data_IF_017493105369
#
_entry.id   IF_017493105369
#
_cell.length_a   1.000
_cell.length_b   1.000
_cell.length_c   1.000
_cell.angle_alpha   90.00
_cell.angle_beta   90.00
_cell.angle_gamma   90.00
#
_symmetry.space_group_name_H-M   'P 1'
#
loop_
_entity.id
_entity.type
_entity.pdbx_description
1 polymer ?
#
# COMPACT_ATOMS: atom_id res chain seq x y z
N UNK A 1 -0.40 -13.81 -18.39
CA UNK A 1 0.89 -14.37 -16.90
C UNK A 1 1.78 -13.88 -17.08
N UNK A 2 2.73 -13.66 -18.22
CA UNK A 2 3.89 -13.17 -18.44
C UNK A 2 3.77 -11.32 -17.61
N UNK A 3 3.35 -10.84 -18.15
CA UNK A 3 2.73 -9.39 -17.38
C UNK A 3 2.61 -9.26 -16.41
N UNK A 4 2.24 -10.60 -14.93
CA UNK A 4 1.85 -10.18 -14.02
C UNK A 4 3.35 -10.35 -13.18
N UNK A 5 3.88 -11.44 -13.96
CA UNK A 5 5.49 -11.43 -13.27
C UNK A 5 6.26 -10.49 -13.30
N UNK A 6 6.26 -9.99 -14.67
CA UNK A 6 7.17 -9.02 -15.04
C UNK A 6 6.79 -7.72 -13.93
N UNK A 7 5.78 -7.42 -13.65
CA UNK A 7 5.19 -6.37 -12.38
C UNK A 7 5.35 -6.44 -11.10
N UNK A 8 5.28 -8.33 -10.96
CA UNK A 8 5.95 -8.59 -9.63
C UNK A 8 7.20 -8.30 -9.55
N UNK A 9 7.89 -8.80 -10.25
CA UNK A 9 9.45 -8.64 -10.51
C UNK A 9 9.96 -6.89 -10.02
N UNK A 10 9.81 -6.31 -11.42
CA UNK A 10 9.93 -4.59 -11.12
C UNK A 10 9.29 -4.06 -9.41
N UNK A 11 8.44 -4.49 -8.96
CA UNK A 11 7.75 -3.92 -7.57
C UNK A 11 8.76 -4.54 -6.61
N UNK A 12 8.86 -5.94 -7.13
CA UNK A 12 9.92 -6.54 -5.59
C UNK A 12 11.20 -5.81 -5.49
N UNK A 13 12.23 -5.48 -6.82
CA UNK A 13 13.29 -4.61 -6.85
C UNK A 13 13.08 -3.58 -6.43
N UNK A 14 11.54 -2.69 -6.23
CA UNK A 14 11.65 -1.15 -5.62
C UNK A 14 11.66 -1.72 -4.24
N UNK A 15 10.73 -2.68 -3.90
CA UNK A 15 10.63 -2.95 -1.79
C UNK A 15 11.79 -2.49 -1.37
N UNK A 16 12.77 -3.36 -2.23
CA UNK A 16 14.18 -4.38 -1.79
C UNK A 16 15.43 -3.09 -1.59
N UNK A 17 14.99 -1.77 -2.25
CA UNK A 17 15.79 -0.33 -1.61
C UNK A 17 15.63 -0.36 -0.43
N UNK A 18 17.33 0.20 0.02
CA UNK A 18 17.02 0.51 1.25
C UNK A 18 17.43 2.21 1.38
N UNK A 19 16.06 2.27 0.87
CA UNK A 19 16.03 4.01 1.15
C UNK A 19 14.75 3.81 2.43
N UNK A 20 15.05 5.20 3.18
CA UNK A 20 14.29 5.57 4.67
C UNK A 20 13.19 6.24 3.69
N UNK A 21 11.69 6.16 4.54
CA UNK A 21 10.47 6.18 3.87
C UNK A 21 10.40 7.62 3.34
N UNK A 22 9.34 7.64 2.39
CA UNK A 22 9.33 8.68 2.10
C UNK A 22 8.25 9.76 2.24
N UNK A 23 8.41 10.74 2.17
CA UNK A 23 7.71 11.59 3.02
C UNK A 23 5.72 11.54 2.94
N UNK A 24 5.10 10.87 1.89
CA UNK A 24 3.90 10.26 2.08
C UNK A 24 3.94 9.06 2.49
N UNK A 25 4.75 8.58 2.15
CA UNK A 25 5.07 6.69 2.87
C UNK A 25 4.90 7.44 4.63
N UNK A 26 5.79 8.16 5.17
CA UNK A 26 5.93 8.97 6.12
C UNK A 26 4.90 9.26 7.13
N UNK A 27 3.92 10.08 6.60
CA UNK A 27 2.86 10.52 6.81
C UNK A 27 1.98 9.45 6.87
N UNK A 28 1.53 8.44 5.70
CA UNK A 28 0.68 7.63 6.15
C UNK A 28 0.57 6.93 7.09
N UNK A 29 2.35 6.31 7.62
CA UNK A 29 1.74 5.27 8.15
C UNK A 29 2.02 6.30 9.77
N UNK A 30 2.30 7.13 10.14
CA UNK A 30 2.12 8.57 10.83
C UNK A 30 0.37 8.08 11.37
N UNK A 31 -0.37 8.38 10.42
CA UNK A 31 -2.24 8.19 10.26
C UNK A 31 -2.60 6.82 10.89
N UNK A 32 -2.00 6.13 10.28
CA UNK A 32 -2.27 4.74 10.26
C UNK A 32 -1.76 4.01 11.58
N UNK A 33 -0.78 4.85 12.54
CA UNK A 33 -0.76 4.68 13.87
C UNK A 33 -1.55 4.85 14.65
N UNK A 34 -2.24 5.67 14.58
CA UNK A 34 -3.78 6.06 15.38
C UNK A 34 -5.10 5.05 15.17
N UNK A 35 -5.69 4.96 16.65
CA UNK A 35 -6.22 3.90 16.21
C UNK A 35 -7.94 4.34 15.01
N UNK A 36 -8.62 3.67 14.97
CA UNK A 36 -9.33 3.58 13.35
C UNK A 36 -10.15 5.11 13.70
N UNK A 37 -10.81 5.07 14.87
CA UNK A 37 -11.69 6.08 15.43
C UNK A 37 -11.06 7.45 15.39
N UNK A 38 -9.62 7.24 15.81
CA UNK A 38 -8.89 8.69 16.33
C UNK A 38 -8.32 9.13 15.00
N UNK A 39 -7.94 8.52 13.91
CA UNK A 39 -8.00 8.99 12.49
C UNK A 39 -8.73 8.95 11.34
N UNK A 40 -10.14 9.01 11.77
CA UNK A 40 -10.98 9.77 11.68
C UNK A 40 -10.81 11.75 11.74
N UNK A 41 -9.82 12.02 12.50
CA UNK A 41 -10.14 13.60 13.32
C UNK A 41 -8.67 14.07 11.69
N UNK A 42 -8.11 13.10 11.60
CA UNK A 42 -6.95 13.88 10.69
C UNK A 42 -7.23 13.67 9.18
N UNK A 43 -7.92 12.55 8.93
CA UNK A 43 -8.54 12.63 7.88
C UNK A 43 -9.72 13.69 7.06
N UNK A 44 -9.83 14.27 8.40
CA UNK A 44 -11.15 15.79 7.43
C UNK A 44 -9.93 16.64 7.13
N UNK A 45 -8.82 16.91 7.08
CA UNK A 45 -7.16 17.49 6.73
C UNK A 45 -6.87 17.05 5.72
N UNK A 46 -6.39 15.60 4.86
CA UNK A 46 -6.34 14.48 4.60
C UNK A 46 -6.93 14.29 3.18
N UNK A 47 -6.14 14.55 2.02
CA UNK A 47 -7.24 14.55 0.68
C UNK A 47 -7.20 13.41 0.24
N UNK A 48 -6.70 12.11 0.63
CA UNK A 48 -6.63 10.55 0.52
C UNK A 48 -7.82 10.17 0.95
N UNK A 49 -8.65 9.45 0.32
CA UNK A 49 -9.70 8.52 1.38
C UNK A 49 -9.12 7.57 2.52
N UNK A 50 -10.12 7.55 3.06
CA UNK A 50 -9.73 7.03 4.90
C UNK A 50 -8.82 5.47 4.27
N UNK A 51 -10.07 5.07 3.49
CA UNK A 51 -9.93 3.52 3.41
C UNK A 51 -8.41 2.87 3.40
N UNK A 52 -7.31 3.60 2.60
CA UNK A 52 -6.10 3.03 2.51
C UNK A 52 -5.39 3.66 3.77
N UNK A 53 -5.86 4.29 4.93
CA UNK A 53 -4.91 4.06 5.96
C UNK A 53 -5.46 3.65 7.09
N UNK A 54 -6.80 2.92 7.00
CA UNK A 54 -7.90 1.74 7.43
C UNK A 54 -6.85 0.31 7.42
N UNK A 55 -6.88 0.08 5.91
CA UNK A 55 -5.97 -1.19 5.68
C UNK A 55 -4.52 -0.99 6.08
N UNK A 56 -3.79 -0.06 5.80
CA UNK A 56 -2.14 -0.08 6.87
C UNK A 56 -2.46 0.07 7.86
N UNK A 57 -2.93 0.51 8.85
CA UNK A 57 -3.27 0.14 10.01
C UNK A 57 -3.44 -1.22 10.69
N UNK A 58 -4.61 -1.57 9.80
CA UNK A 58 -4.45 -3.33 9.96
C UNK A 58 -3.43 -4.13 9.70
N UNK A 59 -2.89 -3.96 8.36
CA UNK A 59 -1.52 -4.32 7.98
C UNK A 59 -0.04 -3.99 8.58
N UNK A 60 0.30 -2.72 9.54
CA UNK A 60 1.47 -2.72 10.13
C UNK A 60 0.74 -3.80 11.32
N UNK A 61 -0.57 -3.41 11.76
CA UNK A 61 -0.63 -4.60 12.58
C UNK A 61 -0.30 -5.80 13.00
N UNK A 62 -0.08 -6.38 11.86
CA UNK A 62 0.35 -8.03 11.36
C UNK A 62 1.66 -8.43 10.89
N UNK A 63 2.35 -7.18 10.20
CA UNK A 63 3.21 -7.40 9.49
C UNK A 63 4.45 -6.36 10.19
N UNK A 64 4.12 -5.33 11.02
CA UNK A 64 4.85 -4.29 12.00
C UNK A 64 5.46 -2.84 10.65
N UNK A 65 5.68 -2.01 11.07
CA UNK A 65 6.03 -1.10 10.42
C UNK A 65 7.32 -0.68 9.93
N UNK A 66 8.17 -1.98 9.19
CA UNK A 66 8.91 -1.46 8.42
C UNK A 66 8.81 -1.13 7.18
N UNK A 67 9.76 -0.27 6.66
CA UNK A 67 9.92 0.19 5.49
C UNK A 67 9.35 -1.01 4.14
N UNK A 68 9.84 -1.87 4.11
CA UNK A 68 9.55 -3.34 3.60
C UNK A 68 8.37 -3.46 3.95
N UNK A 69 7.69 -4.03 4.85
CA UNK A 69 6.43 -4.21 5.74
C UNK A 69 5.20 -3.25 4.42
N UNK A 70 5.87 -1.84 4.92
CA UNK A 70 4.80 -0.90 4.73
C UNK A 70 4.50 -1.02 3.40
N UNK A 71 5.75 -0.93 2.27
CA UNK A 71 5.50 -1.15 0.80
C UNK A 71 5.06 -1.86 0.37
N UNK A 72 5.09 -3.43 0.87
CA UNK A 72 4.20 -4.40 0.67
C UNK A 72 2.96 -4.46 0.55
N UNK A 73 1.95 -3.78 1.19
CA UNK A 73 0.98 -3.63 1.40
C UNK A 73 0.47 -3.09 0.02
N UNK A 74 1.19 -1.78 -0.59
CA UNK A 74 0.70 -1.46 -1.74
C UNK A 74 1.13 -2.27 -3.02
N UNK A 75 2.19 -3.23 -2.73
CA UNK A 75 3.03 -3.78 -3.84
C UNK A 75 1.05 -4.74 -4.01
N UNK A 76 1.38 -5.72 -3.01
CA UNK A 76 0.41 -6.45 -2.82
C UNK A 76 -1.42 -5.64 -3.51
N UNK A 77 -1.81 -4.68 -3.49
CA UNK A 77 -3.03 -4.05 -3.87
C UNK A 77 -2.74 -3.74 -5.32
N UNK A 78 -1.59 -3.24 -5.85
CA UNK A 78 -1.35 -2.84 -7.40
C UNK A 78 -0.67 -4.48 -8.07
N UNK A 79 -0.66 -5.25 -7.59
CA UNK A 79 -0.62 -7.05 -8.12
C UNK A 79 -2.02 -6.84 -8.28
N UNK A 80 -3.07 -7.19 -7.29
CA UNK A 80 -4.40 -7.31 -7.51
C UNK A 80 -4.89 -6.45 -8.68
N UNK A 81 -4.81 -5.51 -8.71
CA UNK A 81 -5.10 -4.41 -9.76
C UNK A 81 -4.66 -5.29 -11.19
N UNK A 82 -3.54 -5.49 -11.15
CA UNK A 82 -3.17 -6.05 -12.26
C UNK A 82 -3.46 -7.39 -12.82
N UNK A 83 -4.25 -8.10 -11.84
CA UNK A 83 -5.01 -9.53 -12.41
C UNK A 83 -6.26 -9.38 -12.93
N UNK A 84 -7.15 -8.20 -11.88
CA UNK A 84 -8.09 -7.37 -12.50
C UNK A 84 -7.97 -6.67 -13.97
N UNK A 85 -7.19 -6.09 -13.82
CA UNK A 85 -7.44 -5.70 -15.53
C UNK A 85 -7.13 -6.96 -16.37
N UNK A 86 -6.12 -7.38 -16.08
CA UNK A 86 -5.80 -8.67 -17.17
C UNK A 86 -6.87 -9.35 -17.36
N UNK A 87 -7.62 -9.99 -16.37
CA UNK A 87 -8.95 -10.45 -16.81
C UNK A 87 -9.70 -9.88 -17.41
N UNK A 88 -10.25 -8.26 -16.84
CA UNK A 88 -11.10 -7.74 -17.96
C UNK A 88 -10.73 -7.31 -19.44
N UNK A 89 -9.39 -7.19 -19.60
CA UNK A 89 -8.87 -7.23 -20.87
C UNK A 89 -8.98 -8.53 -21.77
N UNK A 90 -8.76 -9.63 -21.10
CA UNK A 90 -9.44 -10.54 -21.54
C UNK A 90 -11.13 -10.81 -21.85
N UNK A 91 -11.88 -10.08 -21.50
CA UNK A 91 -12.96 -10.45 -21.43
C UNK A 91 -13.56 -9.13 -22.63
N UNK A 92 -13.08 -8.22 -23.08
CA UNK A 92 -13.41 -7.35 -23.75
C UNK A 92 -12.76 -7.72 -25.11
#
# INVERSE_FOLDING_TARGET
MLIILLALAFKILAVLNEQSFWFDEAVSLSIAKHNITDSWQYLKWENNPPLHYWLLHCWIGIFGETEISVRLSSVLFSILGIIALYFLGKKL
#
